data_IF_455504535389
#
_entry.id   IF_455504535389
#
_cell.length_a   1.000
_cell.length_b   1.000
_cell.length_c   1.000
_cell.angle_alpha   90.00
_cell.angle_beta   90.00
_cell.angle_gamma   90.00
#
_symmetry.space_group_name_H-M   'P 1'
#
loop_
_entity.id
_entity.type
_entity.pdbx_description
1 polymer ?
#
# COMPACT_ATOMS: atom_id res chain seq x y z
N UNK A 1 8.26 7.35 -17.77
CA UNK A 1 7.36 7.60 -16.41
C UNK A 1 8.14 9.07 -16.53
N UNK A 2 7.18 10.23 -16.59
CA UNK A 2 7.66 11.84 -15.90
C UNK A 2 7.98 11.54 -14.64
N UNK A 3 8.34 11.39 -13.59
CA UNK A 3 8.39 11.47 -12.56
C UNK A 3 8.34 13.44 -12.41
N UNK A 4 7.55 14.17 -12.24
CA UNK A 4 6.74 15.64 -12.50
C UNK A 4 6.58 15.60 -10.65
N UNK A 5 6.79 16.06 -10.11
CA UNK A 5 7.12 16.78 -8.70
C UNK A 5 7.13 16.01 -7.61
N UNK A 6 7.54 16.89 -6.25
CA UNK A 6 7.56 15.92 -4.91
C UNK A 6 7.22 15.20 -4.51
N UNK A 7 7.70 13.58 -4.76
CA UNK A 7 7.67 12.17 -4.83
C UNK A 7 7.19 12.14 -2.66
N UNK A 8 5.52 11.90 -2.60
CA UNK A 8 5.18 11.05 -1.33
C UNK A 8 5.34 9.65 -1.07
N UNK A 9 5.40 9.26 -0.12
CA UNK A 9 5.39 7.63 0.42
C UNK A 9 3.77 7.65 0.34
N UNK A 10 3.30 6.46 -0.47
CA UNK A 10 2.20 5.83 -0.06
C UNK A 10 2.42 3.93 0.16
N UNK A 11 1.70 3.87 1.64
CA UNK A 11 1.12 2.67 2.08
C UNK A 11 -0.10 2.25 1.31
N UNK A 12 0.21 1.37 0.07
CA UNK A 12 -1.06 0.67 -0.60
C UNK A 12 -1.56 -1.36 -0.08
N UNK A 13 -2.25 -1.21 0.17
CA UNK A 13 -2.79 -2.49 0.37
C UNK A 13 -4.17 -2.95 -0.60
N UNK A 14 -3.68 -3.88 -1.28
CA UNK A 14 -4.80 -4.55 -1.76
C UNK A 14 -4.94 -6.27 -1.58
N UNK A 15 -5.81 -7.24 -2.14
CA UNK A 15 -6.60 -8.67 -1.99
C UNK A 15 -7.13 -8.64 -3.40
N UNK A 16 -6.71 -10.33 -3.80
CA UNK A 16 -8.02 -10.92 -4.20
C UNK A 16 -9.17 -10.43 -3.77
N UNK A 17 -10.58 -10.55 -4.86
CA UNK A 17 -11.83 -10.69 -4.21
C UNK A 17 -12.14 -12.16 -3.90
N UNK A 18 -12.93 -12.21 -2.33
CA UNK A 18 -13.27 -13.79 -1.78
C UNK A 18 -14.12 -14.36 -3.14
N UNK A 19 -13.72 -15.76 -3.25
CA UNK A 19 -14.53 -16.65 -4.03
C UNK A 19 -14.57 -17.65 -3.66
N UNK A 20 -15.42 -18.78 -4.15
CA UNK A 20 -16.20 -20.16 -3.25
C UNK A 20 -14.64 -20.93 -3.51
N UNK A 21 -13.47 -20.64 -3.82
CA UNK A 21 -12.33 -21.76 -3.50
C UNK A 21 -11.49 -21.31 -2.80
N UNK A 22 -11.47 -19.88 -2.41
CA UNK A 22 -10.41 -19.21 -1.39
C UNK A 22 -11.11 -17.62 -0.54
N UNK A 23 -11.73 -18.30 0.12
CA UNK A 23 -13.11 -17.14 0.72
C UNK A 23 -11.97 -16.50 1.49
N UNK A 24 -10.47 -16.88 1.62
CA UNK A 24 -9.91 -15.85 2.67
C UNK A 24 -7.95 -15.07 1.78
N UNK A 25 -8.56 -14.44 0.54
CA UNK A 25 -7.37 -14.47 -0.11
C UNK A 25 -5.73 -13.69 0.73
N UNK A 26 -4.84 -13.62 0.91
CA UNK A 26 -3.67 -12.86 0.85
C UNK A 26 -4.28 -11.42 0.61
N UNK A 27 -2.76 -10.61 1.93
CA UNK A 27 -3.34 -9.29 1.82
C UNK A 27 -2.09 -8.83 1.58
N UNK A 28 -1.82 -7.77 0.16
CA UNK A 28 -0.72 -7.78 -0.24
C UNK A 28 -0.16 -6.61 0.03
N UNK A 29 0.83 -5.87 0.45
CA UNK A 29 1.45 -4.82 0.93
C UNK A 29 2.17 -3.90 0.21
N UNK A 30 2.07 -2.94 -0.48
CA UNK A 30 3.61 -2.98 -1.10
C UNK A 30 3.93 -0.67 -0.65
N UNK A 31 4.72 -0.43 -0.66
CA UNK A 31 5.31 1.15 -0.52
C UNK A 31 5.56 1.61 -1.96
N UNK A 32 4.53 2.73 -2.08
CA UNK A 32 4.69 3.19 -3.55
C UNK A 32 4.88 4.61 -3.52
N UNK A 33 5.59 4.93 -4.34
CA UNK A 33 6.62 6.97 -4.30
C UNK A 33 5.61 7.52 -5.32
N UNK A 34 4.89 8.46 -4.87
CA UNK A 34 4.02 9.02 -6.22
C UNK A 34 3.82 10.55 -5.59
N UNK A 35 3.23 11.31 -6.51
CA UNK A 35 3.00 12.58 -6.77
C UNK A 35 1.25 12.38 -5.70
N UNK A 36 0.44 11.62 -6.13
CA UNK A 36 -0.58 12.15 -5.22
C UNK A 36 -1.65 9.99 -5.30
N UNK A 37 -2.43 9.90 -4.55
CA UNK A 37 -2.54 8.81 -4.74
C UNK A 37 -3.40 8.07 -5.57
N UNK A 38 -4.15 8.87 -6.62
CA UNK A 38 -4.67 8.15 -8.09
C UNK A 38 -3.40 7.35 -8.69
N UNK A 39 -2.30 7.70 -8.55
CA UNK A 39 -0.85 7.42 -9.41
C UNK A 39 -0.31 6.46 -8.43
N UNK A 40 -0.64 6.39 -7.37
CA UNK A 40 0.05 5.39 -6.08
C UNK A 40 -0.96 3.80 -6.54
N UNK A 41 -2.31 4.39 -6.41
CA UNK A 41 -3.20 3.45 -7.04
C UNK A 41 -2.82 2.36 -8.45
N UNK A 42 -2.56 3.49 -9.26
CA UNK A 42 -2.39 2.60 -10.33
C UNK A 42 -0.74 2.10 -10.77
N UNK A 43 -0.19 2.60 -9.72
CA UNK A 43 1.30 1.75 -9.93
C UNK A 43 1.12 0.70 -8.95
N UNK A 44 0.25 0.35 -7.81
CA UNK A 44 0.09 -0.49 -7.06
C UNK A 44 -0.65 -1.77 -8.07
N UNK A 45 -1.35 -1.25 -9.25
CA UNK A 45 -1.89 -2.08 -10.08
C UNK A 45 -1.02 -2.85 -11.06
N UNK A 46 -0.22 -2.08 -11.73
CA UNK A 46 1.34 -2.01 -12.40
C UNK A 46 2.02 -3.34 -12.07
N UNK A 47 2.46 -2.81 -10.66
CA UNK A 47 3.28 -4.06 -10.40
C UNK A 47 2.99 -5.49 -9.66
N UNK A 48 1.76 -5.32 -9.12
CA UNK A 48 1.19 -5.97 -8.34
C UNK A 48 0.79 -7.23 -9.68
N UNK A 49 0.33 -7.05 -10.57
CA UNK A 49 0.22 -7.89 -11.80
C UNK A 49 1.21 -8.44 -12.58
N UNK A 50 2.70 -7.88 -12.58
CA UNK A 50 3.93 -8.52 -12.85
C UNK A 50 3.87 -9.66 -11.97
N UNK A 51 3.72 -9.54 -10.28
CA UNK A 51 4.22 -9.67 -9.24
C UNK A 51 3.29 -11.36 -8.94
N UNK A 52 2.02 -11.61 -8.70
CA UNK A 52 0.86 -12.18 -9.06
C UNK A 52 -0.11 -12.31 -9.54
N UNK A 53 -0.14 -11.54 -11.14
CA UNK A 53 -0.81 -12.01 -12.16
C UNK A 53 -2.40 -11.57 -11.55
N UNK A 54 -2.00 -10.75 -10.80
CA UNK A 54 -3.57 -9.89 -10.07
C UNK A 54 -4.04 -8.84 -10.83
N UNK A 55 -5.24 -8.97 -11.43
CA UNK A 55 -5.71 -7.82 -12.39
C UNK A 55 -6.49 -6.79 -11.21
N UNK A 56 -6.84 -5.85 -12.04
CA UNK A 56 -7.82 -4.45 -11.41
C UNK A 56 -9.05 -5.09 -11.04
N UNK A 57 -9.50 -5.43 -11.96
CA UNK A 57 -10.77 -6.66 -12.39
C UNK A 57 -11.37 -7.06 -10.99
N UNK A 58 -10.04 -8.27 -10.67
CA UNK A 58 -10.20 -9.63 -10.32
C UNK A 58 -9.39 -9.32 -8.55
N UNK A 59 -9.76 -8.18 -8.32
CA UNK A 59 -9.26 -7.72 -6.61
C UNK A 59 -9.86 -6.01 -6.10
N UNK A 60 -9.56 -6.01 -5.21
CA UNK A 60 -9.75 -4.41 -4.73
C UNK A 60 -8.56 -4.16 -3.75
N UNK A 61 -8.52 -3.00 -3.79
CA UNK A 61 -7.81 -1.84 -2.83
C UNK A 61 -8.55 -1.68 -1.90
N UNK A 62 -7.83 -2.60 -0.54
CA UNK A 62 -8.38 -1.91 0.97
C UNK A 62 -7.95 -0.97 1.66
N UNK A 63 -6.78 -0.42 1.52
CA UNK A 63 -6.00 0.80 2.08
C UNK A 63 -5.27 1.39 0.85
N UNK A 64 -5.17 2.60 1.25
CA UNK A 64 -4.25 3.49 0.61
C UNK A 64 -4.13 4.77 1.91
N UNK A 65 -3.03 5.08 2.11
CA UNK A 65 -2.84 6.07 2.74
C UNK A 65 -1.33 6.39 2.72
N UNK A 66 -1.30 8.15 2.64
CA UNK A 66 0.43 8.71 2.85
C UNK A 66 0.93 8.19 4.11
N UNK A 67 2.27 7.76 4.32
CA UNK A 67 3.36 6.99 5.18
C UNK A 67 3.79 8.76 5.37
N UNK A 68 3.54 9.59 6.40
CA UNK A 68 4.02 10.19 7.10
C UNK A 68 5.10 9.67 8.17
N UNK A 69 6.39 9.85 7.72
CA UNK A 69 7.56 9.13 8.21
C UNK A 69 8.11 9.47 10.09
N UNK A 70 6.60 10.71 10.11
CA UNK A 70 6.09 10.46 11.82
C UNK A 70 5.88 9.41 12.81
N UNK A 71 4.86 8.18 12.15
CA UNK A 71 4.35 7.29 12.52
C UNK A 71 5.69 6.54 13.21
N UNK A 72 7.11 6.57 12.64
CA UNK A 72 8.39 6.03 12.98
C UNK A 72 8.74 6.71 14.34
N UNK A 73 8.35 7.62 14.71
CA UNK A 73 8.74 8.48 15.67
C UNK A 73 8.13 7.71 17.11
N UNK A 74 7.09 7.10 16.47
CA UNK A 74 5.91 6.62 17.84
C UNK A 74 6.44 5.05 18.49
N UNK A 75 7.00 4.51 17.47
CA UNK A 75 8.12 3.44 18.06
C UNK A 75 9.18 3.61 18.63
N UNK A 76 9.20 4.56 18.16
CA UNK A 76 11.02 4.88 19.21
C UNK A 76 11.04 6.03 20.18
N UNK A 77 9.91 6.11 20.57
CA UNK A 77 10.03 7.12 22.27
C UNK A 77 10.47 5.34 23.22
N UNK A 78 11.07 4.84 23.32
CA UNK A 78 11.00 4.04 24.30
C UNK A 78 10.48 4.39 25.63
N UNK A 79 9.56 3.75 26.27
CA UNK A 79 8.85 3.88 27.20
C UNK A 79 9.52 4.24 28.66
N UNK A 80 9.58 6.09 28.96
CA UNK A 80 10.82 6.05 30.09
C UNK A 80 9.07 5.48 31.14
N UNK A 81 10.24 4.83 31.51
CA UNK A 81 8.98 4.10 33.14
C UNK A 81 8.79 5.55 33.99
N UNK A 82 7.70 5.79 34.43
CA UNK A 82 7.48 6.65 35.48
C UNK A 82 7.19 5.47 36.81
N UNK A 83 7.82 5.29 37.71
CA UNK A 83 7.68 4.78 38.84
C UNK A 83 9.36 5.52 39.69
#
# INVERSE_FOLDING_TARGET
>A
MKASGTLREYKVIGRLLPSAKNPAPPLYRMRIFAPNHIVAKSRFWYFVSQLRKMKKASGEIVYCGLIVTWELAIVLVPTQSRS
#
